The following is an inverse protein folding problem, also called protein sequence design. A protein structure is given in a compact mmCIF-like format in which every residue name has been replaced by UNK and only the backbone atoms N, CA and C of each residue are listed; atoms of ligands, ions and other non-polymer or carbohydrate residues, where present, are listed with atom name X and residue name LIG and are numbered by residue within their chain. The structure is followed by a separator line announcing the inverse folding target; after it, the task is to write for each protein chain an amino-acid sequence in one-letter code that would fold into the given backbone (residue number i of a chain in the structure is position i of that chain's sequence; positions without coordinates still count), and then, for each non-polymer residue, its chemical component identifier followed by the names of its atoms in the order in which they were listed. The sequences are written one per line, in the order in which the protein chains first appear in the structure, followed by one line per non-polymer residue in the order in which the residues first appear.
data_IF_506725326709
#
_entry.id   IF_506725326709
#
_cell.length_a   1.000
_cell.length_b   1.000
_cell.length_c   1.000
_cell.angle_alpha   90.00
_cell.angle_beta   90.00
_cell.angle_gamma   90.00
#
_symmetry.space_group_name_H-M   'P 1'
#
loop_
_entity.id
_entity.type
_entity.pdbx_description
1 polymer ?
#
# COMPACT_ATOMS: atom_id res chain seq x y z
N UNK A 1 16.89 -0.74 19.58
CA UNK A 1 17.45 0.50 18.95
C UNK A 1 16.06 0.37 17.94
N UNK A 2 15.96 1.62 17.19
CA UNK A 2 14.87 2.32 16.48
C UNK A 2 14.28 1.43 15.43
N UNK A 3 15.22 0.61 14.62
CA UNK A 3 15.09 0.20 13.54
C UNK A 3 13.87 -1.10 14.00
N UNK A 4 14.12 -1.97 15.08
CA UNK A 4 13.26 -3.29 15.61
C UNK A 4 12.30 -2.31 15.88
N UNK A 5 12.09 -1.64 16.46
CA UNK A 5 10.91 -0.22 17.24
C UNK A 5 9.62 -0.28 16.45
N UNK A 6 10.31 0.36 14.97
CA UNK A 6 9.78 0.25 14.07
C UNK A 6 8.77 -0.76 13.30
N UNK A 7 9.54 -1.75 13.32
CA UNK A 7 9.58 -2.69 12.21
C UNK A 7 8.37 -3.61 12.94
N UNK A 8 8.37 -3.58 14.21
CA UNK A 8 7.39 -4.96 14.88
C UNK A 8 5.66 -4.38 14.66
N UNK A 9 5.58 -2.74 15.03
CA UNK A 9 4.34 -2.54 14.41
C UNK A 9 4.00 -2.47 13.20
N UNK A 10 5.22 -2.49 12.04
CA UNK A 10 4.64 -2.65 10.92
C UNK A 10 4.06 -4.02 10.84
N UNK A 11 4.80 -4.72 11.14
CA UNK A 11 4.52 -6.63 10.43
C UNK A 11 3.16 -7.18 11.34
N UNK A 12 2.74 -6.12 12.77
CA UNK A 12 1.37 -6.00 12.63
C UNK A 12 0.16 -5.45 11.99
N UNK A 13 0.36 -4.43 11.36
CA UNK A 13 -0.08 -3.96 9.94
C UNK A 13 -0.54 -5.14 9.19
N UNK A 14 0.72 -4.96 8.97
CA UNK A 14 1.22 -6.11 7.71
C UNK A 14 0.04 -7.89 8.01
N UNK A 15 -0.09 -8.48 9.05
CA UNK A 15 -0.45 -9.51 9.40
C UNK A 15 -2.00 -9.22 9.48
N UNK A 16 -2.61 -8.51 10.26
CA UNK A 16 -3.52 -7.91 10.07
C UNK A 16 -4.23 -7.74 8.57
N UNK A 17 -3.93 -6.93 7.82
CA UNK A 17 -3.75 -7.08 6.25
C UNK A 17 -4.19 -7.71 5.79
N UNK A 18 -3.08 -8.93 5.73
CA UNK A 18 -3.26 -10.28 4.88
C UNK A 18 -4.40 -11.21 5.97
N UNK A 19 -4.31 -10.84 7.37
CA UNK A 19 -5.93 -12.03 7.86
C UNK A 19 -7.35 -11.27 7.33
N UNK A 20 -7.52 -10.20 7.01
CA UNK A 20 -8.49 -9.72 6.67
C UNK A 20 -8.84 -9.79 5.22
N UNK A 21 -7.54 -9.86 4.36
CA UNK A 21 -7.34 -10.38 2.93
C UNK A 21 -7.77 -11.87 2.72
N UNK A 22 -7.34 -12.91 3.25
CA UNK A 22 -7.46 -14.26 3.73
C UNK A 22 -8.49 -14.33 3.94
N UNK A 23 -9.62 -13.94 5.05
CA UNK A 23 -11.00 -14.10 5.47
C UNK A 23 -11.87 -13.66 4.21
N UNK A 24 -11.51 -12.97 3.47
CA UNK A 24 -12.44 -12.39 2.16
C UNK A 24 -12.50 -13.12 0.99
N UNK A 25 -11.32 -14.35 1.42
CA UNK A 25 -11.31 -14.84 0.30
C UNK A 25 -9.80 -14.71 -0.99
N UNK A 26 -9.52 -13.56 -0.47
CA UNK A 26 -8.43 -13.14 -1.50
C UNK A 26 -6.91 -13.78 -0.66
N UNK A 27 -6.63 -15.15 -1.36
CA UNK A 27 -5.97 -16.40 -0.59
C UNK A 27 -4.38 -16.38 -1.19
N UNK A 28 -4.57 -15.56 -2.44
CA UNK A 28 -3.06 -15.39 -3.66
C UNK A 28 -2.61 -14.10 -2.82
N UNK A 29 -2.35 -13.43 -2.25
CA UNK A 29 -2.15 -12.33 -1.74
C UNK A 29 -0.70 -12.37 -1.16
N UNK A 30 0.51 -12.04 -1.74
CA UNK A 30 1.64 -12.38 -1.05
C UNK A 30 1.83 -10.65 -0.17
N UNK A 31 2.47 -10.60 0.59
CA UNK A 31 3.09 -9.00 1.35
C UNK A 31 3.48 -8.17 0.40
N UNK A 32 4.19 -8.45 -0.39
CA UNK A 32 5.12 -7.49 -1.45
C UNK A 32 3.72 -7.09 -1.96
N UNK A 33 2.86 -7.25 -2.38
CA UNK A 33 1.60 -6.54 -3.11
C UNK A 33 0.33 -5.58 -2.42
N UNK A 34 0.81 -5.93 -0.61
CA UNK A 34 0.04 -4.99 -0.11
C UNK A 34 0.54 -3.22 -0.25
N UNK A 35 1.47 -2.74 -0.63
CA UNK A 35 2.01 -1.22 -0.71
C UNK A 35 1.33 -0.95 -2.24
N UNK A 36 1.64 -1.90 -3.26
CA UNK A 36 0.79 -1.44 -4.68
C UNK A 36 -0.07 -1.44 -5.15
N UNK A 37 -1.36 -2.44 -4.11
CA UNK A 37 -2.57 -2.60 -4.36
C UNK A 37 -3.41 -0.86 -3.88
N UNK A 38 -3.14 -0.23 -2.73
CA UNK A 38 -2.96 0.41 -1.87
C UNK A 38 -3.02 2.09 -3.01
N UNK A 39 -1.89 1.97 -3.82
CA UNK A 39 -1.74 3.50 -4.23
C UNK A 39 -2.73 3.77 -5.62
N UNK A 40 -3.24 3.08 -6.62
CA UNK A 40 -4.18 3.69 -7.65
C UNK A 40 -4.81 4.24 -7.48
N UNK A 41 -5.57 5.10 -7.78
CA UNK A 41 -6.49 5.70 -7.14
C UNK A 41 -7.67 5.31 -8.72
N UNK A 42 -8.74 6.32 -8.40
CA UNK A 42 -9.89 5.81 -9.86
C UNK A 42 -8.96 6.11 -11.12
N UNK A 43 -8.39 7.18 -11.47
CA UNK A 43 -8.22 7.24 -13.07
C UNK A 43 -6.71 6.87 -13.02
N UNK A 44 -6.04 5.90 -12.01
CA UNK A 44 -5.14 4.60 -12.16
C UNK A 44 -3.55 5.94 -12.42
N UNK A 45 -2.66 5.15 -11.62
CA UNK A 45 -0.75 5.71 -11.58
C UNK A 45 -0.35 4.94 -13.20
N UNK A 46 1.09 6.21 -13.77
CA UNK A 46 1.44 5.70 -14.68
C UNK A 46 2.69 4.52 -13.75
N UNK A 47 3.40 3.84 -14.22
CA UNK A 47 4.01 2.83 -13.49
C UNK A 47 5.51 3.83 -12.84
N UNK A 48 5.95 4.68 -13.60
CA UNK A 48 6.94 5.37 -13.21
C UNK A 48 6.77 6.48 -12.14
N UNK A 49 5.77 6.99 -11.80
CA UNK A 49 5.28 7.66 -10.79
C UNK A 49 4.91 6.58 -9.85
N UNK A 50 4.49 6.14 -9.39
CA UNK A 50 4.30 4.92 -8.65
C UNK A 50 5.76 4.28 -8.12
N UNK A 51 6.19 3.98 -9.28
CA UNK A 51 7.63 3.51 -8.73
C UNK A 51 8.71 4.89 -7.75
N UNK A 52 8.44 5.83 -7.69
CA UNK A 52 8.75 7.05 -7.82
C UNK A 52 8.48 7.24 -6.13
N UNK A 53 7.18 6.85 -6.15
CA UNK A 53 6.48 6.75 -4.76
C UNK A 53 6.88 5.80 -3.69
N UNK A 54 6.81 4.64 -4.33
CA UNK A 54 7.16 3.56 -3.56
C UNK A 54 9.13 3.17 -3.11
N UNK A 55 9.79 4.34 -3.88
CA UNK A 55 10.68 3.84 -3.61
C UNK A 55 11.30 2.75 -4.21
N UNK A 56 10.99 2.30 -5.25
CA UNK A 56 11.31 1.18 -5.47
C UNK A 56 11.88 1.28 -7.32
N UNK A 57 13.08 0.11 -7.90
CA UNK A 57 13.20 0.35 -9.15
C UNK A 57 12.39 -0.47 -10.35
N UNK A 58 11.96 0.53 -11.28
CA UNK A 58 11.34 0.14 -12.48
C UNK A 58 11.04 -1.52 -12.45
N UNK A 59 12.01 -1.87 -12.28
CA UNK A 59 12.41 -3.45 -12.71
C UNK A 59 11.54 -4.19 -11.63
N UNK A 60 11.75 -3.86 -10.25
CA UNK A 60 11.04 -4.12 -9.18
C UNK A 60 9.70 -4.23 -9.06
N UNK A 61 9.64 -2.86 -9.70
CA UNK A 61 7.93 -2.81 -9.30
C UNK A 61 7.31 -3.19 -10.72
N UNK A 62 7.89 -3.27 -12.06
CA UNK A 62 7.58 -4.09 -12.83
C UNK A 62 7.29 -5.59 -12.69
N UNK A 63 8.01 -6.53 -12.21
CA UNK A 63 8.03 -7.55 -11.79
C UNK A 63 6.65 -7.49 -10.50
N UNK A 64 6.23 -6.66 -9.88
CA UNK A 64 5.47 -7.11 -8.93
C UNK A 64 4.16 -6.93 -9.95
N UNK A 65 3.69 -5.73 -10.67
CA UNK A 65 2.95 -5.44 -11.59
C UNK A 65 2.55 -6.86 -12.50
N UNK A 66 3.51 -7.44 -12.61
CA UNK A 66 3.11 -8.73 -13.64
C UNK A 66 2.82 -9.10 -12.73
N UNK A 67 3.08 -9.77 -12.01
CA UNK A 67 2.11 -10.69 -10.69
C UNK A 67 0.49 -10.44 -10.12
N UNK A 68 0.47 -9.19 -9.89
CA UNK A 68 -1.21 -8.72 -9.53
C UNK A 68 -1.66 -8.57 -11.08
N UNK A 69 -1.37 -8.21 -12.26
CA UNK A 69 -2.07 -8.03 -13.47
C UNK A 69 -2.29 -9.70 -13.57
N UNK A 70 -1.16 -10.63 -13.79
CA UNK A 70 -1.91 -12.46 -13.97
C UNK A 70 -3.07 -12.72 -12.97
N UNK A 71 -2.93 -12.47 -11.43
CA UNK A 71 -3.86 -12.72 -10.26
C UNK A 71 -4.89 -11.99 -10.26
N UNK A 72 -5.32 -10.72 -11.47
CA UNK A 72 -6.02 -10.01 -12.20
C UNK A 72 -6.54 -9.01 -11.20
N UNK A 73 -5.66 -8.60 -10.05
CA UNK A 73 -5.95 -7.22 -8.85
C UNK A 73 -5.86 -6.05 -10.01
N UNK A 74 -4.68 -5.69 -11.02
CA UNK A 74 -4.56 -5.04 -11.85
C UNK A 74 -4.80 -5.13 -13.33
N UNK A 75 -4.93 -4.09 -13.80
CA UNK A 75 -4.58 -4.19 -15.82
C UNK A 75 -3.95 -2.83 -15.94
N UNK A 76 -3.22 -2.97 -17.12
CA UNK A 76 -2.55 -1.54 -17.14
C UNK A 76 -3.51 -0.94 -18.68
N UNK A 77 -4.04 -0.02 -19.17
CA UNK A 77 -4.53 1.00 -20.08
C UNK A 77 -3.67 1.36 -21.11
N UNK A 78 -3.90 2.05 -22.09
CA UNK A 78 -3.37 3.14 -22.58
C UNK A 78 -3.76 4.57 -21.98
N UNK A 79 -2.69 5.11 -21.35
CA UNK A 79 -2.61 6.99 -21.09
C UNK A 79 -3.74 7.50 -21.97
N UNK A 80 -5.07 8.13 -21.53
CA UNK A 80 -5.42 9.22 -22.12
C UNK A 80 -4.74 10.09 -22.81
N UNK A 81 -3.81 10.68 -22.58
CA UNK A 81 -2.80 12.09 -23.15
C UNK A 81 -1.64 11.44 -23.47
N UNK A 82 -1.26 10.60 -23.34
CA UNK A 82 -0.10 9.78 -24.03
C UNK A 82 -0.25 8.47 -24.40
N UNK A 83 -0.44 7.97 -25.60
CA UNK A 83 -0.72 6.73 -26.07
C UNK A 83 0.63 5.89 -26.16
N UNK A 84 1.65 6.50 -25.88
CA UNK A 84 2.86 5.60 -25.80
C UNK A 84 3.25 5.15 -24.38
N UNK A 85 2.66 5.37 -23.26
CA UNK A 85 2.46 5.28 -21.81
C UNK A 85 1.50 4.78 -21.54
N UNK A 86 1.61 3.63 -20.77
CA UNK A 86 0.15 3.09 -19.91
C UNK A 86 0.05 3.30 -18.52
N UNK A 87 -1.03 3.54 -18.10
CA UNK A 87 -1.32 3.51 -16.83
C UNK A 87 -2.02 2.41 -16.07
N UNK A 88 -1.88 1.99 -14.78
CA UNK A 88 -2.13 1.13 -13.77
C UNK A 88 -3.31 1.29 -13.44
N UNK A 89 -4.37 0.63 -13.47
CA UNK A 89 -5.62 0.89 -12.97
C UNK A 89 -6.22 -0.49 -11.94
N UNK A 90 -6.34 -0.21 -10.88
CA UNK A 90 -7.41 -1.41 -10.50
C UNK A 90 -8.65 -2.15 -10.83
N UNK A 91 -8.45 -3.63 -10.79
CA UNK A 91 -9.70 -3.57 -11.17
C UNK A 91 -10.66 -4.25 -10.06
N UNK A 92 -11.86 -4.73 -10.70
CA UNK A 92 -13.10 -4.70 -9.52
C UNK A 92 -12.66 -5.74 -8.23
N UNK A 93 -11.75 -6.54 -8.82
CA UNK A 93 -10.89 -7.45 -7.59
C UNK A 93 -9.85 -6.46 -7.18
N UNK A 94 -9.31 -6.06 -7.60
CA UNK A 94 -8.41 -5.15 -6.92
C UNK A 94 -8.62 -4.27 -6.29
N UNK A 95 -10.03 -3.22 -6.62
CA UNK A 95 -10.55 -2.66 -5.83
C UNK A 95 -11.14 -2.88 -5.19
N UNK A 96 -11.97 -4.33 -4.54
CA UNK A 96 -12.31 -4.81 -3.27
C UNK A 96 -10.84 -4.93 -2.63
N UNK A 97 -10.21 -5.73 -2.73
CA UNK A 97 -8.47 -5.71 -2.23
C UNK A 97 -8.01 -4.54 -1.46
N UNK A 98 -7.97 -3.59 -2.34
CA UNK A 98 -8.11 -2.22 -1.35
C UNK A 98 -8.73 -1.82 -0.53
N UNK A 99 -9.89 -1.66 -0.53
CA UNK A 99 -10.99 -1.02 0.56
C UNK A 99 -10.82 -1.86 1.95
N UNK A 100 -10.93 -3.73 1.60
CA UNK A 100 -9.89 -4.56 2.76
C UNK A 100 -8.96 -3.69 3.69
N UNK A 101 -7.77 -3.83 2.54
CA UNK A 101 -7.01 -3.26 3.49
C UNK A 101 -6.77 -1.69 3.92
N UNK A 102 -7.76 -0.71 3.33
CA UNK A 102 -7.32 0.52 4.07
C UNK A 102 -8.37 -0.05 5.17
N UNK A 103 -9.53 -0.41 5.55
CA UNK A 103 -10.29 -1.13 6.53
C UNK A 103 -9.60 -1.48 7.54
N UNK A 104 -8.73 -2.42 7.19
CA UNK A 104 -7.27 -3.03 8.17
C UNK A 104 -6.71 -2.04 8.95
N UNK A 105 -6.72 -1.49 7.84
CA UNK A 105 -5.56 -0.08 8.33
C UNK A 105 -6.09 0.53 9.91
N UNK A 106 -7.24 0.70 9.44
CA UNK A 106 -8.35 2.14 9.92
C UNK A 106 -8.28 1.20 11.74
N UNK A 107 -8.77 -0.29 11.37
CA UNK A 107 -8.93 -0.58 12.68
C UNK A 107 -7.97 -1.44 13.25
N UNK A 108 -6.62 -0.87 12.67
CA UNK A 108 -4.93 -1.24 13.58
C UNK A 108 -4.86 0.37 14.43
N UNK A 109 -4.91 1.71 13.79
CA UNK A 109 -5.45 2.75 14.14
C UNK A 109 -6.36 2.93 15.56
N UNK A 110 -7.71 2.55 14.92
CA UNK A 110 -8.24 2.48 16.18
C UNK A 110 -7.99 1.73 17.42
N UNK A 111 -6.96 0.36 17.00
CA UNK A 111 -7.11 -0.19 18.52
C UNK A 111 -5.82 0.54 19.07
N UNK A 112 -5.17 0.82 18.00
CA UNK A 112 -3.79 1.94 19.00
C UNK A 112 -3.98 3.34 19.58
N UNK A 113 -5.16 3.41 18.96
CA UNK A 113 -5.44 5.17 19.57
C UNK A 113 -6.28 4.35 20.65
N UNK A 114 -7.33 3.61 21.30
CA UNK A 114 -7.14 2.81 22.41
C UNK A 114 -6.35 2.46 22.98
N UNK A 115 -5.27 1.95 23.26
CA UNK A 115 -4.77 1.10 23.61
C UNK A 115 -3.30 2.54 24.13
N UNK A 116 -2.90 3.69 23.66
CA UNK A 116 -1.70 4.89 23.66
C UNK A 116 -2.48 5.94 24.11
N UNK A 117 -3.87 6.18 23.76
CA UNK A 117 -5.07 7.14 24.21
C UNK A 117 -5.27 7.92 22.72
N UNK A 118 -5.98 8.78 22.13
CA UNK A 118 -5.61 9.57 21.75
C UNK A 118 -4.77 10.80 21.00
N UNK A 119 -4.33 11.24 21.87
CA UNK A 119 -3.49 12.20 22.28
C UNK A 119 -2.10 11.85 21.29
N UNK A 120 -1.41 10.59 22.14
CA UNK A 120 -0.37 9.89 22.27
C UNK A 120 -0.37 9.45 20.80
N UNK A 121 -1.35 8.89 20.45
CA UNK A 121 -1.02 8.27 18.96
C UNK A 121 -1.39 9.39 18.07
N UNK A 122 -1.83 10.48 18.10
CA UNK A 122 -1.69 11.76 17.22
C UNK A 122 -0.41 11.99 17.09
N UNK A 123 0.12 12.12 18.65
CA UNK A 123 1.80 12.43 18.50
C UNK A 123 2.66 11.51 17.83
N UNK A 124 2.22 10.44 18.36
CA UNK A 124 3.13 9.05 16.97
C UNK A 124 2.98 9.37 15.54
N UNK A 125 1.69 9.16 15.16
CA UNK A 125 1.25 10.05 14.18
C UNK A 125 2.42 11.17 13.11
N UNK A 126 2.03 12.15 13.60
CA UNK A 126 2.84 13.50 13.54
C UNK A 126 3.78 13.15 13.43
N UNK A 127 4.52 12.36 14.52
CA UNK A 127 6.50 12.06 14.47
C UNK A 127 6.87 11.22 13.60
N UNK A 128 6.11 10.14 13.10
CA UNK A 128 6.20 9.63 11.59
C UNK A 128 6.17 10.33 10.48
N UNK A 129 5.18 11.13 10.59
CA UNK A 129 5.32 12.05 8.75
C UNK A 129 6.41 13.35 8.84
N UNK A 130 6.82 13.60 10.29
CA UNK A 130 8.00 14.21 10.64
C UNK A 130 9.22 13.61 9.75
N UNK A 131 9.45 12.49 9.93
CA UNK A 131 10.47 11.66 9.38
C UNK A 131 10.41 11.39 8.66
N UNK A 132 9.44 10.88 7.80
CA UNK A 132 9.09 10.84 6.45
C UNK A 132 8.93 12.12 5.59
N UNK A 133 8.95 13.10 6.10
CA UNK A 133 9.38 14.20 4.88
C UNK A 133 10.73 14.68 4.90
N UNK A 134 11.22 14.08 6.26
CA UNK A 134 13.33 14.50 6.47
C UNK A 134 13.87 13.85 5.64
N UNK A 135 13.27 12.24 5.69
CA UNK A 135 13.68 11.49 4.30
C UNK A 135 13.21 11.38 3.42
N UNK A 136 12.71 12.34 2.97
CA UNK A 136 12.13 12.62 0.99
C UNK A 136 13.35 13.88 0.94
N UNK A 137 13.61 14.82 2.02
CA UNK A 137 15.17 15.65 1.72
C UNK A 137 16.12 15.12 1.63
N UNK A 138 16.58 14.01 1.49
CA UNK A 138 17.86 13.73 1.81
C UNK A 138 18.32 12.63 0.51
#
# INVERSE_FOLDING_TARGET
MIGALLRQPWEAVQEHMLERLHAAGFTDFDPSYLIVVQYPGPQGERPSDLAARLRMSKQALDHLLGQLEHLGYLKRQPDADDKRSKRITLTTRGAKAATIIRKAVAEMEDTWTQQLGPQRFNQLRTLLQDLGELNQLT
#
